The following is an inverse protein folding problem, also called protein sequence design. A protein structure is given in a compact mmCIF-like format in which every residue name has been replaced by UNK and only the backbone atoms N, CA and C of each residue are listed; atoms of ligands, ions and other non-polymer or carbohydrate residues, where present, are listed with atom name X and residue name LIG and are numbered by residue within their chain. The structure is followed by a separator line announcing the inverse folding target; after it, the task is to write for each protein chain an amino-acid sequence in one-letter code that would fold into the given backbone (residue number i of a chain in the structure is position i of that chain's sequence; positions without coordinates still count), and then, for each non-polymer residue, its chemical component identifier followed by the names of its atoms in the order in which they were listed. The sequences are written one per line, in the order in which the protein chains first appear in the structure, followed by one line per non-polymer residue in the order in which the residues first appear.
data_IF_121427573053
#
_entry.id   IF_121427573053
#
_cell.length_a   1.000
_cell.length_b   1.000
_cell.length_c   1.000
_cell.angle_alpha   90.00
_cell.angle_beta   90.00
_cell.angle_gamma   90.00
#
_symmetry.space_group_name_H-M   'P 1'
#
loop_
_entity.id
_entity.type
_entity.pdbx_description
1 polymer ?
#
# COMPACT_ATOMS: atom_id res chain seq x y z
N UNK A 1 9.73 -2.86 -20.57
CA UNK A 1 8.85 -4.19 -20.46
C UNK A 1 7.35 -3.67 -19.80
N UNK A 2 6.00 -3.99 -20.27
CA UNK A 2 5.35 -4.41 -19.96
C UNK A 2 4.85 -5.51 -18.68
N UNK A 3 4.46 -4.53 -17.84
CA UNK A 3 4.22 -5.86 -16.46
C UNK A 3 2.83 -6.81 -16.94
N UNK A 4 2.30 -6.02 -17.62
CA UNK A 4 1.02 -7.24 -17.91
C UNK A 4 1.38 -7.41 -19.84
N UNK A 5 1.87 -8.25 -20.52
CA UNK A 5 2.04 -8.14 -21.67
C UNK A 5 1.03 -8.02 -22.49
N UNK A 6 -0.09 -8.37 -22.34
CA UNK A 6 -1.21 -8.59 -23.38
C UNK A 6 -2.81 -8.57 -23.01
N UNK A 7 -3.60 -8.22 -22.95
CA UNK A 7 -5.37 -8.15 -22.71
C UNK A 7 -5.96 -9.76 -23.02
N UNK A 8 -6.68 -10.50 -21.87
CA UNK A 8 -7.56 -11.43 -21.82
C UNK A 8 -9.12 -10.86 -22.28
N UNK A 9 -9.30 -10.63 -23.94
CA UNK A 9 -10.61 -9.82 -24.18
C UNK A 9 -11.52 -10.63 -23.89
N UNK A 10 -11.52 -11.51 -23.57
CA UNK A 10 -13.17 -12.39 -22.86
C UNK A 10 -13.53 -12.48 -21.06
N UNK A 11 -12.07 -12.39 -20.84
CA UNK A 11 -12.31 -12.19 -19.10
C UNK A 11 -12.27 -10.70 -19.00
N UNK A 12 -12.08 -9.98 -19.88
CA UNK A 12 -12.13 -8.75 -19.20
C UNK A 12 -13.62 -7.89 -19.90
N UNK A 13 -13.91 -8.83 -20.76
CA UNK A 13 -15.92 -8.38 -20.91
C UNK A 13 -16.52 -9.00 -19.81
N UNK A 14 -16.13 -9.99 -19.37
CA UNK A 14 -16.83 -10.50 -18.00
C UNK A 14 -16.68 -9.98 -17.00
N UNK A 15 -15.57 -9.22 -16.85
CA UNK A 15 -15.07 -8.19 -15.67
C UNK A 15 -16.23 -6.85 -15.64
N UNK A 16 -15.92 -6.33 -17.03
CA UNK A 16 -16.74 -5.07 -17.29
C UNK A 16 -18.25 -5.16 -17.33
N UNK A 17 -18.54 -6.67 -17.00
CA UNK A 17 -20.05 -6.98 -16.96
C UNK A 17 -20.32 -6.85 -15.53
N UNK A 18 -19.20 -7.93 -14.81
CA UNK A 18 -19.40 -7.97 -13.46
C UNK A 18 -19.37 -6.83 -12.57
N UNK A 19 -18.92 -5.58 -13.05
CA UNK A 19 -18.43 -4.29 -12.58
C UNK A 19 -19.49 -3.14 -12.73
N UNK A 20 -20.20 -3.50 -13.99
CA UNK A 20 -21.84 -2.82 -14.81
C UNK A 20 -22.79 -2.98 -13.44
N UNK A 21 -22.83 -4.62 -13.32
CA UNK A 21 -24.11 -5.65 -12.30
C UNK A 21 -24.04 -4.63 -10.65
N UNK A 22 -22.92 -4.44 -10.48
CA UNK A 22 -22.33 -4.27 -8.99
C UNK A 22 -22.39 -2.53 -8.61
N UNK A 23 -22.33 -2.35 -10.19
CA UNK A 23 -22.21 -0.46 -9.62
C UNK A 23 -20.80 0.13 -9.29
N UNK A 24 -19.61 -0.79 -9.57
CA UNK A 24 -18.54 -0.89 -9.36
C UNK A 24 -18.06 0.47 -10.14
N UNK A 25 -17.32 1.60 -9.85
CA UNK A 25 -16.60 2.54 -11.02
C UNK A 25 -15.12 2.64 -10.79
N UNK A 26 -13.92 2.51 -11.58
CA UNK A 26 -12.84 2.37 -10.93
C UNK A 26 -12.08 3.67 -11.17
N UNK A 27 -11.58 4.29 -10.44
CA UNK A 27 -10.41 5.51 -11.10
C UNK A 27 -9.16 5.29 -11.20
N UNK A 28 -9.23 6.42 -12.48
CA UNK A 28 -7.93 6.10 -12.96
C UNK A 28 -6.36 6.47 -12.26
N UNK A 29 -5.43 6.70 -12.48
CA UNK A 29 -4.42 6.81 -11.42
C UNK A 29 -4.48 8.22 -11.95
N UNK A 30 -4.68 9.21 -12.63
CA UNK A 30 -4.94 10.12 -12.69
C UNK A 30 -5.71 10.98 -12.24
N UNK A 31 -7.03 10.02 -11.45
CA UNK A 31 -7.90 10.54 -10.56
C UNK A 31 -7.54 10.37 -9.05
N UNK A 32 -7.09 9.36 -9.27
CA UNK A 32 -5.73 9.33 -7.96
C UNK A 32 -5.16 10.29 -7.39
N UNK A 33 -4.54 11.09 -8.38
CA UNK A 33 -3.69 12.11 -7.97
C UNK A 33 -4.19 13.39 -8.18
N UNK A 34 -5.69 13.82 -9.28
CA UNK A 34 -6.30 14.82 -8.98
C UNK A 34 -7.93 14.62 -8.63
N UNK A 35 -8.64 14.02 -7.30
CA UNK A 35 -9.52 13.11 -6.96
C UNK A 35 -10.79 14.34 -7.16
N UNK A 36 -10.37 15.52 -7.31
CA UNK A 36 -11.45 16.28 -7.86
C UNK A 36 -11.97 16.19 -9.56
N UNK A 37 -10.90 15.49 -9.94
CA UNK A 37 -11.70 14.98 -11.28
C UNK A 37 -12.50 13.64 -11.36
N UNK A 38 -12.97 13.12 -9.84
CA UNK A 38 -14.07 11.70 -9.83
C UNK A 38 -15.29 12.63 -10.66
N UNK A 39 -16.27 11.49 -11.07
CA UNK A 39 -17.63 12.08 -11.38
C UNK A 39 -18.64 12.47 -10.20
N UNK A 40 -19.35 13.46 -10.79
CA UNK A 40 -20.15 14.00 -9.57
C UNK A 40 -21.11 13.42 -9.12
N UNK A 41 -21.75 12.08 -9.67
CA UNK A 41 -22.32 10.98 -8.64
C UNK A 41 -21.75 10.41 -7.61
N UNK A 42 -20.16 10.39 -8.10
CA UNK A 42 -19.30 9.79 -6.92
C UNK A 42 -19.10 10.73 -5.86
N UNK A 43 -18.75 12.20 -6.27
CA UNK A 43 -18.64 13.21 -5.33
C UNK A 43 -19.57 12.86 -4.36
N UNK A 44 -20.97 13.28 -4.67
CA UNK A 44 -21.92 13.07 -3.74
C UNK A 44 -22.26 12.71 -3.16
N UNK A 45 -21.37 11.02 -3.08
CA UNK A 45 -21.85 8.94 -2.64
C UNK A 45 -20.78 9.57 -1.33
N UNK A 46 -19.33 10.07 -1.72
CA UNK A 46 -19.31 10.05 -0.80
C UNK A 46 -18.89 10.94 0.10
N UNK A 47 -20.24 12.22 -0.11
CA UNK A 47 -20.74 13.24 1.52
C UNK A 47 -21.33 12.11 1.89
N UNK A 48 -22.26 10.84 1.85
CA UNK A 48 -23.27 10.08 2.69
C UNK A 48 -22.89 8.77 3.04
N UNK A 49 -21.60 8.34 3.12
CA UNK A 49 -20.81 7.31 3.44
C UNK A 49 -19.42 7.34 4.48
N UNK A 50 -19.18 6.60 5.26
CA UNK A 50 -17.72 6.62 6.29
C UNK A 50 -16.59 6.45 5.05
N UNK A 51 -15.53 6.88 5.87
CA UNK A 51 -13.97 6.17 4.87
C UNK A 51 -14.09 5.07 4.92
N UNK A 52 -14.48 4.08 5.71
CA UNK A 52 -14.18 2.79 5.69
C UNK A 52 -15.34 1.77 5.33
N UNK A 53 -16.59 2.65 4.96
CA UNK A 53 -17.66 1.77 4.62
C UNK A 53 -17.25 0.61 3.57
N UNK A 54 -18.14 -0.09 3.09
CA UNK A 54 -17.85 -1.41 1.96
C UNK A 54 -18.96 -0.86 1.32
N UNK A 55 -18.43 0.69 0.52
CA UNK A 55 -19.15 0.81 -0.96
C UNK A 55 -17.72 1.43 -1.78
N UNK A 56 -18.31 1.23 -3.21
CA UNK A 56 -17.42 0.95 -4.13
C UNK A 56 -16.83 2.05 -4.18
N UNK A 57 -18.00 3.69 -4.08
CA UNK A 57 -17.02 4.89 -4.03
C UNK A 57 -15.65 4.92 -3.59
N UNK A 58 -16.11 4.40 -2.09
CA UNK A 58 -14.89 4.30 -1.31
C UNK A 58 -13.18 4.28 -2.35
N UNK A 59 -13.65 3.26 -3.49
CA UNK A 59 -12.08 3.08 -4.23
C UNK A 59 -11.61 4.62 -4.52
N UNK A 60 -12.81 5.85 -4.76
CA UNK A 60 -11.77 6.93 -5.04
C UNK A 60 -10.95 8.03 -4.08
N UNK A 61 -11.44 7.17 -2.89
CA UNK A 61 -10.96 7.32 -1.44
C UNK A 61 -9.34 6.78 -1.27
N UNK A 62 -8.56 5.95 -2.45
CA UNK A 62 -7.42 5.32 -2.57
C UNK A 62 -6.58 6.70 -2.94
N UNK A 63 -6.36 7.61 -2.28
CA UNK A 63 -5.42 8.49 -3.00
C UNK A 63 -5.19 9.59 -1.10
N UNK A 64 -3.70 10.10 -1.46
CA UNK A 64 -3.09 11.12 -0.70
C UNK A 64 -4.01 12.33 0.49
N UNK A 65 -4.94 12.89 -0.66
CA UNK A 65 -5.44 13.53 -0.78
C UNK A 65 -6.75 13.79 -0.02
N UNK A 66 -7.87 12.82 0.91
CA UNK A 66 -8.94 12.91 1.36
C UNK A 66 -8.60 13.47 2.27
N UNK A 67 -9.63 14.43 2.78
CA UNK A 67 -10.31 15.33 3.93
C UNK A 67 -9.75 14.47 5.23
N UNK A 68 -9.23 14.91 6.22
CA UNK A 68 -9.40 14.36 7.42
C UNK A 68 -10.72 14.26 8.03
N UNK A 69 -11.60 13.42 7.61
CA UNK A 69 -12.78 13.38 8.07
C UNK A 69 -13.32 11.75 8.29
N UNK A 70 -13.55 10.99 9.14
CA UNK A 70 -13.96 9.84 9.00
C UNK A 70 -15.80 9.04 8.25
N UNK A 71 -15.94 10.25 8.28
CA UNK A 71 -17.54 10.43 7.75
C UNK A 71 -17.63 11.10 7.06
N UNK A 72 -18.51 11.13 5.47
CA UNK A 72 -18.52 12.38 4.44
C UNK A 72 -17.32 12.52 4.19
N UNK A 73 -16.95 13.65 3.75
CA UNK A 73 -16.03 14.42 3.13
C UNK A 73 -15.19 14.80 1.30
N UNK A 74 -14.73 15.49 1.37
CA UNK A 74 -14.29 15.40 -0.19
C UNK A 74 -12.98 15.03 0.23
N UNK A 75 -12.05 15.98 -0.94
CA UNK A 75 -10.91 15.89 -1.07
C UNK A 75 -9.97 17.08 -0.59
N UNK A 76 -8.83 17.40 -0.55
CA UNK A 76 -7.33 18.77 0.09
C UNK A 76 -6.43 18.41 -0.82
N UNK A 77 -5.48 19.18 -0.09
CA UNK A 77 -4.08 19.38 -1.00
C UNK A 77 -3.03 18.49 -0.25
N UNK A 78 -3.74 17.01 0.43
CA UNK A 78 -3.10 16.13 0.70
C UNK A 78 -2.55 16.47 2.75
N UNK A 79 -2.62 15.49 3.24
CA UNK A 79 -2.33 15.75 4.98
C UNK A 79 -1.25 15.22 5.26
N UNK A 80 0.17 15.97 6.28
CA UNK A 80 1.52 16.34 5.88
C UNK A 80 0.93 17.38 7.16
N UNK A 81 2.96 17.13 8.04
CA UNK A 81 3.19 17.81 9.47
C UNK A 81 4.81 17.71 9.18
N UNK A 82 4.81 19.19 9.17
CA UNK A 82 6.14 19.73 9.16
C UNK A 82 6.72 19.48 10.47
N UNK A 83 7.77 18.93 10.78
CA UNK A 83 8.27 18.47 12.46
C UNK A 83 9.37 19.95 13.00
N UNK A 84 8.72 20.30 14.16
CA UNK A 84 9.96 21.17 14.67
C UNK A 84 11.07 21.08 15.37
N UNK A 85 11.81 22.13 14.88
CA UNK A 85 13.55 21.57 15.14
C UNK A 85 13.55 21.27 17.01
N UNK A 86 12.96 21.57 17.38
CA UNK A 86 12.93 21.17 19.02
C UNK A 86 12.72 19.85 19.32
N UNK A 87 11.81 19.00 18.12
CA UNK A 87 11.71 17.74 18.37
C UNK A 87 12.66 17.11 17.29
N UNK A 88 12.96 17.51 16.28
CA UNK A 88 14.01 16.77 15.45
C UNK A 88 15.64 16.85 15.53
N UNK A 89 15.79 18.10 16.51
CA UNK A 89 16.92 18.04 16.73
C UNK A 89 18.08 18.61 15.73
N UNK A 90 17.82 19.11 14.52
CA UNK A 90 17.97 19.42 13.23
C UNK A 90 17.64 20.60 12.90
N UNK A 91 18.49 21.81 12.23
CA UNK A 91 17.61 22.69 10.91
C UNK A 91 17.55 22.51 10.02
N UNK A 92 17.72 21.40 9.72
CA UNK A 92 16.68 21.39 8.26
C UNK A 92 15.43 20.80 8.41
N UNK A 93 14.59 20.98 7.98
CA UNK A 93 13.23 20.79 7.91
C UNK A 93 12.50 19.83 7.53
N UNK A 94 12.02 18.81 8.25
CA UNK A 94 11.27 17.41 7.98
C UNK A 94 10.36 17.49 7.63
N UNK A 95 9.44 16.53 6.63
CA UNK A 95 8.30 16.48 6.49
C UNK A 95 7.68 15.44 6.26
N UNK A 96 6.38 14.93 6.80
CA UNK A 96 5.84 13.41 6.74
C UNK A 96 4.51 13.83 6.31
N UNK A 97 4.60 12.70 5.23
CA UNK A 97 2.74 12.58 5.05
C UNK A 97 2.29 11.79 5.52
N UNK A 98 1.09 11.81 5.57
CA UNK A 98 0.15 10.95 6.54
C UNK A 98 -0.94 10.26 6.30
N UNK A 99 -0.54 9.06 6.00
CA UNK A 99 -1.46 7.71 5.69
C UNK A 99 -3.05 7.46 5.79
N UNK A 100 -2.98 7.82 7.44
CA UNK A 100 -4.21 7.47 8.14
C UNK A 100 -5.56 7.31 7.74
N UNK A 101 -5.56 8.59 6.60
CA UNK A 101 -6.90 8.86 6.16
C UNK A 101 -7.18 8.34 4.56
N UNK A 102 -6.63 6.97 4.60
CA UNK A 102 -6.80 5.95 3.64
C UNK A 102 -8.27 5.05 4.39
N UNK A 103 -9.09 4.70 3.43
CA UNK A 103 -9.71 3.73 3.90
C UNK A 103 -8.71 2.65 4.59
N UNK A 104 -9.54 1.65 5.62
CA UNK A 104 -8.89 0.96 6.53
C UNK A 104 -7.83 1.50 7.32
N UNK A 105 -7.42 3.02 7.52
CA UNK A 105 -6.59 3.62 8.06
C UNK A 105 -4.84 3.93 7.29
N UNK A 106 -5.09 3.07 6.27
CA UNK A 106 -3.93 3.12 5.92
C UNK A 106 -3.43 3.31 4.64
N UNK A 107 -2.05 3.27 3.98
CA UNK A 107 -2.10 3.59 2.88
C UNK A 107 -1.33 2.15 1.45
N UNK A 108 -2.07 1.31 2.48
CA UNK A 108 -1.98 0.04 1.71
C UNK A 108 -3.02 -0.48 0.75
N UNK A 109 -4.16 -0.02 1.27
CA UNK A 109 -5.07 -0.02 0.30
C UNK A 109 -4.80 0.55 -1.58
N UNK A 110 -3.98 1.58 -1.60
CA UNK A 110 -3.37 1.86 -2.74
C UNK A 110 -1.91 0.68 -3.15
N UNK A 111 -1.34 0.25 -2.26
CA UNK A 111 -0.34 -1.06 -2.42
C UNK A 111 -1.37 -1.77 -3.14
N UNK A 112 -2.29 -2.68 -2.51
CA UNK A 112 -3.15 -3.58 -3.19
C UNK A 112 -4.05 -3.46 -4.15
N UNK A 113 -4.28 -2.17 -4.27
CA UNK A 113 -5.57 -1.43 -5.87
C UNK A 113 -4.30 -1.51 -7.07
N UNK A 114 -2.85 -1.26 -7.03
CA UNK A 114 -1.93 -0.99 -7.78
C UNK A 114 -1.96 -2.79 -8.47
N UNK A 115 -1.70 -3.66 -7.25
CA UNK A 115 -1.35 -5.22 -7.39
C UNK A 115 -2.58 -5.67 -8.34
N UNK A 116 -4.33 -5.50 -8.07
CA UNK A 116 -5.62 -6.01 -8.30
C UNK A 116 -5.91 -5.69 -9.51
N UNK A 117 -5.98 -3.57 -9.40
CA UNK A 117 -6.66 -3.16 -11.00
C UNK A 117 -5.68 -3.35 -12.09
N UNK A 118 -5.07 -3.33 -12.27
CA UNK A 118 -4.27 -3.66 -13.51
C UNK A 118 -4.64 -5.23 -13.92
N UNK A 119 -4.34 -6.11 -13.12
CA UNK A 119 -4.73 -7.33 -13.71
C UNK A 119 -6.35 -7.79 -14.16
N UNK A 120 -7.04 -7.22 -13.25
CA UNK A 120 -8.91 -6.68 -13.01
C UNK A 120 -9.13 -6.10 -14.93
N UNK A 121 -8.75 -5.20 -14.93
CA UNK A 121 -8.97 -4.26 -16.01
C UNK A 121 -8.33 -4.54 -17.44
N UNK A 122 -6.67 -5.84 -17.78
CA UNK A 122 -6.51 -6.79 -18.28
C UNK A 122 -7.07 -8.10 -18.74
N UNK A 123 -8.07 -8.59 -17.75
CA UNK A 123 -8.60 -9.86 -17.75
C UNK A 123 -7.51 -10.66 -17.31
N UNK A 124 -6.90 -10.56 -16.53
CA UNK A 124 -5.63 -11.44 -15.98
C UNK A 124 -6.28 -11.94 -14.26
N UNK A 125 -6.89 -11.58 -13.71
CA UNK A 125 -7.60 -12.01 -13.12
C UNK A 125 -9.39 -11.75 -12.99
N UNK A 126 -10.04 -12.79 -13.21
CA UNK A 126 -11.45 -13.23 -13.40
C UNK A 126 -12.11 -13.11 -11.92
N UNK A 127 -12.88 -12.32 -10.62
CA UNK A 127 -13.45 -12.39 -9.68
C UNK A 127 -14.73 -13.29 -9.51
N UNK A 128 -15.58 -13.32 -10.78
CA UNK A 128 -16.35 -14.61 -10.76
C UNK A 128 -16.14 -15.77 -10.69
N UNK A 129 -14.88 -16.32 -10.51
CA UNK A 129 -14.15 -17.61 -10.68
C UNK A 129 -12.77 -17.84 -9.76
N UNK A 130 -12.12 -16.85 -9.30
CA UNK A 130 -10.61 -16.46 -8.88
C UNK A 130 -10.73 -16.01 -7.42
N UNK A 131 -10.45 -16.38 -6.28
CA UNK A 131 -9.94 -15.85 -5.15
C UNK A 131 -8.62 -14.58 -5.23
N UNK A 132 -9.01 -13.54 -4.49
CA UNK A 132 -7.95 -12.58 -4.26
C UNK A 132 -7.32 -13.05 -2.91
N UNK A 133 -5.86 -13.54 -3.30
CA UNK A 133 -5.11 -13.99 -1.85
C UNK A 133 -4.22 -12.62 -1.65
N UNK A 134 -4.29 -12.59 -0.30
CA UNK A 134 -3.82 -11.37 0.51
C UNK A 134 -2.84 -11.61 1.39
N UNK A 135 -1.15 -12.54 1.30
CA UNK A 135 -0.50 -12.57 2.06
C UNK A 135 0.22 -11.61 2.70
N UNK A 136 0.73 -11.21 3.94
CA UNK A 136 1.12 -10.09 4.87
C UNK A 136 1.02 -10.66 6.36
N UNK A 137 1.91 -9.90 6.73
CA UNK A 137 1.64 -10.15 8.04
C UNK A 137 1.20 -8.34 8.99
N UNK A 138 0.97 -7.38 7.87
CA UNK A 138 0.41 -6.34 8.72
C UNK A 138 -0.90 -5.45 7.92
N UNK A 139 -1.09 -4.39 7.50
CA UNK A 139 -2.12 -3.62 6.80
C UNK A 139 -2.39 -4.08 5.27
N UNK A 140 -1.25 -5.09 4.63
CA UNK A 140 -1.35 -5.27 3.37
C UNK A 140 -2.55 -5.96 3.36
N UNK A 141 -2.86 -7.02 3.95
CA UNK A 141 -4.05 -8.06 3.98
C UNK A 141 -5.35 -7.16 4.55
N UNK A 142 -4.78 -6.28 5.24
CA UNK A 142 -6.49 -5.50 5.53
C UNK A 142 -6.65 -4.96 4.15
N UNK A 143 -5.80 -4.05 3.57
CA UNK A 143 -6.28 -3.44 2.27
C UNK A 143 -6.20 -4.10 1.05
N UNK A 144 -5.81 -5.27 0.98
CA UNK A 144 -6.42 -6.09 -0.33
C UNK A 144 -8.24 -6.82 -0.02
N UNK A 145 -7.98 -7.51 1.81
CA UNK A 145 -9.38 -7.39 1.62
C UNK A 145 -10.34 -6.85 1.29
N UNK A 146 -10.41 -5.60 1.95
CA UNK A 146 -10.95 -4.26 1.25
C UNK A 146 -11.05 -3.98 0.38
N UNK A 147 -9.96 -3.80 -0.86
CA UNK A 147 -10.17 -3.50 -2.16
C UNK A 147 -11.07 -4.87 -2.61
N UNK A 148 -11.35 -6.18 -2.42
CA UNK A 148 -11.57 -6.93 -2.77
C UNK A 148 -13.30 -7.00 -2.38
N UNK A 149 -13.71 -6.57 -1.27
CA UNK A 149 -14.93 -6.40 -1.03
C UNK A 149 -15.33 -5.12 -1.87
N UNK A 150 -15.02 -4.16 -1.77
CA UNK A 150 -15.37 -3.49 -2.80
C UNK A 150 -15.54 -3.23 -4.67
N UNK A 151 -14.76 -4.34 -4.91
CA UNK A 151 -14.49 -4.88 -6.18
C UNK A 151 -15.31 -6.11 -5.97
N UNK A 152 -16.18 -6.82 -5.20
CA UNK A 152 -17.37 -7.63 -5.22
C UNK A 152 -16.73 -8.88 -5.78
N UNK A 153 -14.88 -9.29 -5.30
CA UNK A 153 -14.21 -9.98 -5.26
C UNK A 153 -13.95 -11.37 -4.40
N UNK A 154 -14.05 -12.54 -4.15
CA UNK A 154 -13.89 -13.42 -2.88
C UNK A 154 -12.27 -13.15 -2.47
N UNK A 155 -12.02 -13.21 -1.09
CA UNK A 155 -10.69 -12.75 -0.94
C UNK A 155 -10.71 -14.07 0.31
N UNK A 156 -9.37 -14.59 0.31
CA UNK A 156 -8.52 -15.00 1.18
C UNK A 156 -6.84 -14.34 1.85
N UNK A 157 -7.44 -14.17 3.41
CA UNK A 157 -6.07 -13.50 3.73
C UNK A 157 -5.31 -14.09 4.44
N UNK A 158 -4.11 -14.40 4.37
CA UNK A 158 -3.21 -15.29 5.37
C UNK A 158 -2.02 -14.31 5.75
N UNK A 159 -2.56 -14.30 7.20
CA UNK A 159 -1.63 -14.02 8.14
C UNK A 159 -0.99 -14.83 9.82
N UNK A 160 0.11 -14.38 10.11
CA UNK A 160 0.32 -15.06 11.28
C UNK A 160 -0.79 -15.42 12.63
N UNK A 161 -0.75 -16.17 12.72
CA UNK A 161 -1.50 -16.15 14.39
C UNK A 161 -1.00 -15.55 15.57
N UNK A 162 0.15 -15.33 15.41
CA UNK A 162 0.51 -14.28 16.80
C UNK A 162 -0.36 -12.69 16.65
N UNK A 163 -0.33 -12.64 15.53
CA UNK A 163 -1.34 -10.83 15.04
C UNK A 163 -2.45 -10.58 16.06
N UNK A 164 -2.85 -9.63 16.32
CA UNK A 164 -3.90 -9.25 17.72
C UNK A 164 -5.16 -9.87 17.00
N UNK A 165 -5.92 -10.18 17.90
CA UNK A 165 -7.46 -10.60 17.63
C UNK A 165 -8.42 -9.81 17.27
N UNK A 166 -8.04 -8.64 17.24
CA UNK A 166 -8.89 -7.03 17.12
C UNK A 166 -8.68 -7.58 14.94
N UNK A 167 -7.43 -7.82 14.98
CA UNK A 167 -7.41 -8.08 13.52
C UNK A 167 -8.04 -8.88 12.68
N UNK A 168 -8.00 -10.32 13.43
CA UNK A 168 -9.07 -11.47 13.12
C UNK A 168 -10.34 -11.11 13.09
N UNK A 169 -11.01 -10.57 14.30
CA UNK A 169 -12.10 -10.16 14.35
C UNK A 169 -12.57 -9.22 13.21
N UNK A 170 -11.83 -8.19 13.22
CA UNK A 170 -12.22 -7.27 11.57
C UNK A 170 -11.82 -8.25 10.29
N UNK A 171 -11.16 -9.41 9.68
CA UNK A 171 -11.09 -10.30 8.86
C UNK A 171 -12.58 -11.07 8.29
N UNK A 172 -12.67 -11.52 9.72
CA UNK A 172 -13.16 -12.47 9.55
C UNK A 172 -15.08 -11.77 9.38
N UNK A 173 -15.13 -10.03 8.72
CA UNK A 173 -16.52 -9.60 8.79
C UNK A 173 -16.73 -9.34 6.87
N UNK A 174 -15.33 -9.56 6.87
CA UNK A 174 -14.26 -8.47 5.05
C UNK A 174 -13.81 -9.76 4.28
N UNK A 175 -13.38 -10.91 4.70
CA UNK A 175 -12.21 -11.44 4.04
C UNK A 175 -13.12 -13.03 4.11
N UNK A 176 -13.73 -13.83 2.53
CA UNK A 176 -14.18 -15.25 2.26
C UNK A 176 -13.63 -15.86 3.50
N UNK A 177 -12.26 -15.66 3.56
CA UNK A 177 -11.37 -16.79 4.58
C UNK A 177 -10.33 -16.46 4.94
N UNK A 178 -9.88 -17.00 6.40
CA UNK A 178 -8.86 -16.62 6.81
C UNK A 178 -8.06 -17.74 6.96
N UNK A 179 -6.23 -17.51 6.58
CA UNK A 179 -5.88 -18.75 6.87
C UNK A 179 -4.57 -18.31 8.41
N UNK A 180 -4.50 -18.45 8.93
CA UNK A 180 -3.28 -18.67 10.41
C UNK A 180 -1.93 -19.10 10.17
N UNK A 181 -1.00 -18.41 9.94
CA UNK A 181 0.46 -19.45 9.83
C UNK A 181 0.78 -19.41 11.30
N UNK A 182 2.19 -20.30 11.71
CA UNK A 182 2.96 -20.25 12.93
C UNK A 182 3.25 -18.82 12.65
N UNK A 183 4.12 -18.37 13.73
CA UNK A 183 4.62 -17.26 14.01
C UNK A 183 4.01 -15.24 14.09
N UNK A 184 5.14 -14.76 14.04
CA UNK A 184 4.50 -13.14 14.06
C UNK A 184 4.62 -12.16 13.46
N UNK A 185 4.71 -10.55 13.78
CA UNK A 185 5.07 -10.00 12.65
C UNK A 185 5.92 -9.98 11.62
N UNK A 186 7.47 -10.37 11.81
CA UNK A 186 8.62 -10.71 11.10
C UNK A 186 8.54 -12.19 10.56
N UNK A 187 7.29 -12.59 10.46
CA UNK A 187 7.23 -13.95 10.24
C UNK A 187 6.95 -14.40 8.62
N UNK A 188 7.68 -14.07 7.65
CA UNK A 188 7.39 -14.17 6.05
C UNK A 188 7.14 -15.02 5.23
N UNK A 189 7.91 -16.32 5.81
CA UNK A 189 8.47 -17.69 5.31
C UNK A 189 7.46 -18.77 5.42
N UNK A 190 6.99 -18.58 6.14
CA UNK A 190 5.39 -19.27 6.44
C UNK A 190 4.33 -18.93 6.04
N UNK A 191 4.44 -18.00 5.39
CA UNK A 191 2.91 -16.97 4.26
C UNK A 191 3.32 -17.38 3.34
N UNK A 192 5.33 -17.70 2.78
CA UNK A 192 5.31 -18.41 1.56
C UNK A 192 5.59 -19.31 1.51
N UNK A 193 5.30 -19.88 1.99
CA UNK A 193 5.04 -21.83 1.79
C UNK A 193 3.74 -22.19 1.97
N UNK A 194 2.92 -21.48 2.64
CA UNK A 194 1.24 -21.31 2.43
C UNK A 194 1.13 -21.46 0.81
N UNK A 195 1.23 -19.96 0.26
CA UNK A 195 1.07 -19.08 -0.99
C UNK A 195 1.48 -20.45 -2.09
N UNK A 196 2.81 -20.78 -1.69
CA UNK A 196 2.97 -21.92 -2.33
C UNK A 196 2.23 -23.47 -2.23
N UNK A 197 1.55 -23.82 -1.35
CA UNK A 197 0.82 -24.76 -1.16
C UNK A 197 -0.45 -24.25 -2.00
N UNK A 198 -1.14 -23.46 -1.66
CA UNK A 198 -2.20 -22.86 -2.52
C UNK A 198 -2.10 -22.89 -3.78
N UNK A 199 -0.61 -22.56 -4.48
CA UNK A 199 -0.44 -22.20 -6.08
C UNK A 199 -0.46 -23.36 -6.27
N UNK A 200 -0.23 -24.77 -5.76
CA UNK A 200 -0.03 -25.92 -5.91
C UNK A 200 -2.02 -27.04 -5.51
N UNK A 201 -2.67 -26.25 -5.40
CA UNK A 201 -3.63 -26.78 -4.76
C UNK A 201 -4.95 -27.16 -5.94
N UNK A 202 -4.50 -26.57 -7.26
CA UNK A 202 -5.55 -26.50 -8.28
C UNK A 202 -6.78 -25.92 -7.84
N UNK A 203 -6.87 -24.59 -6.80
CA UNK A 203 -7.63 -24.08 -6.87
C UNK A 203 -7.76 -23.10 -7.48
N UNK A 204 -8.92 -22.08 -8.25
CA UNK A 204 -9.42 -21.39 -9.05
C UNK A 204 -8.93 -19.72 -8.04
N UNK A 205 -7.45 -19.09 -7.66
CA UNK A 205 -7.07 -18.12 -6.79
C UNK A 205 -6.09 -17.77 -7.48
N UNK A 206 -5.49 -16.02 -7.09
CA UNK A 206 -4.76 -15.38 -7.57
C UNK A 206 -4.17 -14.90 -6.34
N UNK A 207 -2.53 -14.96 -6.08
CA UNK A 207 -2.07 -14.77 -5.27
C UNK A 207 -1.42 -13.33 -5.44
N UNK A 208 -1.90 -11.94 -4.76
CA UNK A 208 -0.99 -11.04 -4.92
C UNK A 208 0.03 -10.57 -3.87
N UNK A 209 0.99 -11.19 -4.11
CA UNK A 209 2.68 -11.08 -3.46
C UNK A 209 3.15 -9.75 -2.87
N UNK A 210 2.52 -8.86 -2.16
CA UNK A 210 3.57 -7.43 -2.17
C UNK A 210 5.32 -7.40 -2.08
N UNK A 211 5.67 -8.63 -1.96
CA UNK A 211 7.17 -8.41 -2.24
C UNK A 211 7.36 -8.59 -3.39
N UNK A 212 6.66 -9.18 -4.19
CA UNK A 212 6.91 -9.66 -5.64
C UNK A 212 6.49 -8.55 -6.70
N UNK A 213 5.35 -8.12 -6.62
CA UNK A 213 4.42 -7.44 -7.01
C UNK A 213 4.53 -5.97 -6.78
N UNK A 214 4.92 -5.74 -8.45
CA UNK A 214 5.11 -4.58 -9.20
C UNK A 214 4.38 -3.36 -9.06
N UNK A 215 3.27 -3.71 -9.11
CA UNK A 215 2.10 -2.91 -8.47
C UNK A 215 2.23 -2.41 -7.54
N UNK A 216 2.65 -2.81 -6.49
CA UNK A 216 2.92 -2.00 -5.64
C UNK A 216 3.75 -0.82 -5.16
N UNK A 217 4.93 -1.34 -6.05
CA UNK A 217 6.24 -0.16 -6.53
C UNK A 217 5.40 1.04 -7.54
N UNK A 218 4.70 0.35 -8.79
CA UNK A 218 4.37 1.43 -9.21
C UNK A 218 3.53 2.70 -9.00
N UNK A 219 2.11 2.09 -7.55
CA UNK A 219 1.70 2.84 -7.19
C UNK A 219 2.25 3.81 -6.57
N UNK A 220 3.36 3.51 -5.85
CA UNK A 220 3.83 4.29 -4.43
C UNK A 220 4.65 5.34 -5.69
N UNK A 221 5.55 4.68 -6.93
CA UNK A 221 5.75 5.72 -7.64
C UNK A 221 5.12 6.79 -8.18
N UNK A 222 4.14 6.08 -8.59
CA UNK A 222 3.01 7.27 -9.42
C UNK A 222 2.62 8.25 -8.65
N UNK A 223 1.60 7.63 -7.41
CA UNK A 223 0.64 7.97 -6.74
C UNK A 223 1.21 9.07 -5.57
N UNK A 224 2.12 8.37 -4.85
CA UNK A 224 2.66 8.83 -3.24
C UNK A 224 4.13 9.66 -4.14
N UNK A 225 4.37 9.27 -4.79
CA UNK A 225 5.87 10.44 -5.59
C UNK A 225 5.20 11.84 -6.00
N UNK A 226 3.88 11.62 -6.67
CA UNK A 226 3.38 13.15 -7.25
C UNK A 226 2.95 13.90 -5.49
N UNK A 227 2.15 13.12 -4.84
CA UNK A 227 1.69 13.21 -3.76
C UNK A 227 3.01 14.08 -2.98
N UNK A 228 4.23 13.49 -2.89
CA UNK A 228 4.99 14.73 -2.13
C UNK A 228 6.09 15.54 -2.53
N UNK A 229 5.65 15.62 -4.51
CA UNK A 229 6.48 16.77 -5.00
C UNK A 229 5.16 17.89 -4.48
N UNK A 230 3.40 17.77 -4.62
CA UNK A 230 2.85 19.03 -3.94
C UNK A 230 2.99 19.09 -2.44
N UNK A 231 3.07 18.09 -1.65
CA UNK A 231 3.73 18.69 -0.48
C UNK A 231 4.92 19.20 -0.27
N UNK A 232 5.93 19.28 -0.66
CA UNK A 232 7.09 19.50 -1.74
C UNK A 232 7.15 20.83 -1.66
N UNK A 233 6.25 21.01 -2.81
CA UNK A 233 6.07 22.54 -3.09
C UNK A 233 5.03 23.38 -2.01
N UNK A 234 4.61 22.80 -1.21
CA UNK A 234 4.04 23.47 -0.32
C UNK A 234 4.86 23.72 0.73
N UNK A 235 5.56 22.92 1.40
CA UNK A 235 6.55 22.86 2.27
C UNK A 235 7.56 23.98 2.22
N UNK A 236 8.20 24.12 0.69
CA UNK A 236 9.62 24.77 0.78
C UNK A 236 9.53 26.08 0.50
N UNK A 237 10.34 26.87 1.18
CA UNK A 237 10.47 28.35 1.19
C UNK A 237 11.40 28.65 0.33
N UNK A 238 11.75 30.41 0.46
CA UNK A 238 12.41 30.50 -0.90
C UNK A 238 14.02 29.83 -0.52
N UNK A 239 14.75 29.53 -1.57
CA UNK A 239 16.16 29.20 -1.14
C UNK A 239 16.35 27.69 -0.52
N UNK A 240 15.15 26.90 0.02
CA UNK A 240 15.42 25.76 0.25
C UNK A 240 15.52 24.60 -1.28
N UNK A 241 16.32 23.57 -0.44
CA UNK A 241 16.69 22.40 -1.61
C UNK A 241 16.31 20.88 -1.09
N UNK A 242 15.79 20.48 -1.75
CA UNK A 242 15.22 19.26 -1.46
C UNK A 242 16.72 18.26 -1.51
N UNK A 243 16.90 17.66 -0.15
CA UNK A 243 18.06 16.84 0.09
C UNK A 243 17.74 15.24 0.24
N UNK A 244 16.68 14.74 0.05
CA UNK A 244 15.92 13.72 0.09
C UNK A 244 14.69 12.58 0.81
N UNK A 245 14.71 11.53 1.23
CA UNK A 245 13.53 10.96 1.93
C UNK A 245 14.27 9.80 2.21
N UNK A 246 13.43 9.49 3.72
CA UNK A 246 13.82 8.13 4.69
C UNK A 246 12.10 7.47 4.53
N UNK A 247 12.57 6.17 4.33
CA UNK A 247 11.13 5.41 3.90
C UNK A 247 11.54 4.28 4.83
N UNK A 248 10.67 3.48 5.90
CA UNK A 248 10.78 2.62 7.05
C UNK A 248 9.94 1.62 6.18
N UNK A 249 10.97 0.60 5.82
CA UNK A 249 10.58 -0.56 4.77
C UNK A 249 10.40 -1.95 5.30
N UNK A 250 9.04 -2.11 4.84
CA UNK A 250 8.34 -3.58 4.74
C UNK A 250 8.39 -4.15 3.40
N UNK A 251 7.66 -4.25 2.77
CA UNK A 251 7.34 -4.52 1.69
C UNK A 251 8.41 -3.69 0.16
N UNK A 252 8.84 -2.63 0.76
CA UNK A 252 9.94 -1.85 -0.36
C UNK A 252 8.78 -0.87 -1.24
N UNK A 253 7.75 -1.14 -1.61
CA UNK A 253 7.06 -0.12 -1.79
C UNK A 253 6.79 1.07 -1.91
N UNK A 254 6.39 1.98 -1.00
CA UNK A 254 6.77 3.04 -0.54
C UNK A 254 7.97 3.73 -1.17
N UNK A 255 9.22 3.44 -0.89
CA UNK A 255 10.06 3.67 -1.10
C UNK A 255 10.62 3.86 -2.61
N UNK A 256 9.66 3.50 -3.39
CA UNK A 256 9.52 4.19 -5.02
C UNK A 256 9.06 5.27 -5.52
N UNK A 257 8.75 5.85 -4.51
CA UNK A 257 8.18 7.74 -4.55
C UNK A 257 9.92 8.77 -4.21
N UNK A 258 10.62 8.19 -4.08
CA UNK A 258 11.99 8.42 -4.11
C UNK A 258 12.51 8.14 -5.73
N UNK A 259 12.30 7.30 -6.05
CA UNK A 259 12.89 7.24 -7.28
C UNK A 259 11.48 8.03 -8.18
N UNK A 260 10.66 8.38 -8.06
CA UNK A 260 10.47 9.75 -8.84
C UNK A 260 10.93 10.86 -8.53
N UNK A 261 10.75 11.10 -7.15
CA UNK A 261 11.79 12.24 -6.58
C UNK A 261 13.03 12.55 -7.17
N UNK A 262 13.78 11.98 -7.56
CA UNK A 262 15.16 11.44 -7.95
C UNK A 262 15.39 11.95 -9.19
N UNK A 263 13.96 11.80 -9.78
CA UNK A 263 13.74 11.98 -11.51
C UNK A 263 13.75 13.82 -11.47
N UNK A 264 13.15 14.45 -10.50
CA UNK A 264 13.02 15.67 -10.49
C UNK A 264 14.02 16.51 -9.57
N UNK A 265 14.69 15.75 -8.80
CA UNK A 265 16.06 16.38 -7.81
C UNK A 265 17.15 15.35 -7.29
N UNK A 266 17.90 15.33 -9.06
CA UNK A 266 18.89 13.88 -8.70
C UNK A 266 19.63 14.10 -8.04
N UNK A 267 20.26 15.23 -7.36
CA UNK A 267 21.15 14.97 -5.98
C UNK A 267 20.36 14.51 -4.73
N UNK A 268 19.11 14.32 -4.94
CA UNK A 268 18.48 13.98 -3.47
C UNK A 268 19.27 12.57 -2.98
N UNK A 269 18.90 12.32 -1.85
CA UNK A 269 19.04 10.63 -1.13
C UNK A 269 18.24 9.98 -0.61
N UNK A 270 18.12 8.93 -1.04
CA UNK A 270 16.79 7.51 -0.28
C UNK A 270 17.72 7.22 0.33
N UNK A 271 16.99 7.18 1.46
CA UNK A 271 17.54 6.06 2.94
C UNK A 271 16.37 5.04 3.19
N UNK A 272 16.77 3.97 2.66
CA UNK A 272 16.12 2.84 3.42
C UNK A 272 16.53 2.65 5.27
N UNK A 273 15.09 2.71 5.82
CA UNK A 273 15.18 2.41 7.38
C UNK A 273 14.48 1.06 7.75
N UNK A 274 15.34 0.30 8.32
CA UNK A 274 14.95 -0.98 8.84
C UNK A 274 14.97 -0.95 10.84
N UNK A 275 14.67 -1.79 11.36
CA UNK A 275 15.28 -2.35 12.77
C UNK A 275 16.29 -2.62 12.84
N UNK A 276 16.78 -1.95 13.94
CA UNK A 276 18.16 -2.72 14.40
C UNK A 276 18.45 -4.31 14.96
N UNK A 277 17.26 -4.79 15.55
CA UNK A 277 16.94 -6.17 15.77
C UNK A 277 16.73 -6.59 14.71
N UNK A 278 16.85 -6.61 13.41
CA UNK A 278 16.68 -7.32 12.31
C UNK A 278 17.02 -6.45 11.21
N UNK A 279 18.31 -6.58 11.25
CA UNK A 279 18.90 -5.48 10.03
C UNK A 279 19.42 -6.12 9.23
N UNK A 280 18.45 -6.90 8.28
CA UNK A 280 18.30 -7.60 6.77
C UNK A 280 19.17 -7.13 5.96
N UNK A 281 18.73 -5.60 5.80
CA UNK A 281 19.72 -4.98 4.64
C UNK A 281 21.42 -4.32 5.00
N UNK A 282 21.32 -3.81 6.30
CA UNK A 282 22.52 -3.62 6.83
C UNK A 282 23.65 -4.97 6.89
N UNK A 283 23.04 -5.36 7.62
CA UNK A 283 23.99 -6.93 8.35
C UNK A 283 23.76 -8.18 7.97
N UNK A 284 23.14 -8.38 6.56
CA UNK A 284 22.33 -9.67 6.48
C UNK A 284 22.19 -10.12 7.64
N UNK A 285 21.45 -9.35 8.52
CA UNK A 285 20.79 -9.82 10.09
C UNK A 285 19.60 -10.32 10.24
N UNK A 286 19.27 -11.38 11.12
CA UNK A 286 17.99 -11.70 11.36
C UNK A 286 17.21 -11.65 12.77
N UNK A 287 16.29 -11.29 13.07
CA UNK A 287 15.94 -11.19 14.47
C UNK A 287 14.82 -10.74 15.14
N UNK A 288 13.67 -10.35 15.82
CA UNK A 288 12.42 -10.03 16.31
C UNK A 288 12.67 -8.54 16.29
N UNK A 289 11.83 -7.89 16.03
CA UNK A 289 11.08 -6.52 16.94
C UNK A 289 9.67 -6.23 16.79
N UNK A 290 9.42 -5.10 17.29
CA UNK A 290 8.59 -4.09 17.86
C UNK A 290 7.63 -3.62 17.11
N UNK A 291 8.51 -3.01 16.27
CA UNK A 291 8.01 -2.40 14.91
C UNK A 291 7.13 -2.71 13.80
N UNK A 292 6.21 -2.78 14.29
CA UNK A 292 5.33 -3.27 12.95
C UNK A 292 5.61 -2.65 11.68
N UNK A 293 5.50 -3.32 10.81
CA UNK A 293 5.35 -3.04 9.37
C UNK A 293 6.34 -3.02 8.52
N UNK A 294 7.76 -3.12 9.11
CA UNK A 294 9.06 -3.40 8.69
C UNK A 294 9.66 -4.43 8.94
N UNK A 295 11.30 -4.54 8.12
CA UNK A 295 12.25 -5.78 8.77
C UNK A 295 11.51 -7.28 8.76
N UNK A 296 10.86 -7.43 7.13
CA UNK A 296 10.24 -8.63 7.36
C UNK A 296 11.23 -9.77 7.45
N UNK A 297 13.15 -9.51 7.32
CA UNK A 297 14.15 -10.64 7.30
C UNK A 297 14.24 -11.03 5.92
N UNK A 298 13.87 -10.51 4.80
CA UNK A 298 14.30 -10.55 3.51
C UNK A 298 14.05 -9.45 2.86
N UNK A 299 14.92 -8.81 1.55
CA UNK A 299 14.77 -8.30 1.11
C UNK A 299 13.70 -8.44 -0.24
N UNK A 300 12.51 -7.39 -0.28
CA UNK A 300 11.91 -7.90 -1.29
C UNK A 300 12.19 -7.51 -3.15
N UNK A 301 11.63 -8.48 -3.53
CA UNK A 301 12.23 -8.18 -5.31
C UNK A 301 11.48 -7.30 -5.45
N UNK A 302 10.73 -6.49 -5.39
CA UNK A 302 10.77 -5.14 -5.49
C UNK A 302 10.86 -3.77 -5.45
N UNK A 303 12.10 -4.40 -4.66
CA UNK A 303 13.05 -3.18 -3.82
C UNK A 303 14.11 -2.33 -4.69
N UNK A 304 14.34 -1.32 -5.25
CA UNK A 304 15.10 -0.86 -6.09
C UNK A 304 16.61 -0.48 -5.36
N UNK A 305 17.22 -1.58 -4.86
CA UNK A 305 18.39 -1.09 -4.14
C UNK A 305 19.27 -0.56 -4.85
N UNK A 306 19.56 -0.72 -6.40
CA UNK A 306 20.46 0.03 -7.34
C UNK A 306 20.59 1.92 -6.52
N UNK A 307 18.82 2.00 -6.33
CA UNK A 307 18.85 3.63 -6.48
C UNK A 307 18.46 4.04 -4.77
N UNK A 308 19.22 3.19 -3.56
CA UNK A 308 18.79 3.37 -2.76
C UNK A 308 20.47 3.74 -1.89
N UNK A 309 20.49 4.73 -1.15
CA UNK A 309 21.45 5.56 -1.17
C UNK A 309 22.37 5.24 0.24
N UNK A 310 21.62 5.08 0.99
CA UNK A 310 21.96 4.90 2.97
C UNK A 310 20.67 3.79 3.38
N UNK A 311 20.99 3.13 4.01
CA UNK A 311 20.60 2.05 4.93
C UNK A 311 20.70 2.62 6.52
N UNK A 312 19.73 2.77 7.30
CA UNK A 312 19.56 3.22 8.21
C UNK A 312 19.25 2.12 9.64
N UNK A 313 19.33 1.60 10.42
CA UNK A 313 18.96 1.01 12.03
C UNK A 313 18.43 1.86 12.75
N UNK A 314 17.35 1.69 13.39
CA UNK A 314 16.85 2.48 14.03
C UNK A 314 16.26 1.31 15.15
N UNK A 315 16.92 1.38 16.69
CA UNK A 315 16.41 0.63 17.99
C UNK A 315 15.06 0.71 18.04
N UNK A 316 14.45 -0.70 18.21
CA UNK A 316 12.74 -0.81 18.56
C UNK A 316 12.66 -0.31 19.92
N UNK A 317 13.48 0.09 20.81
CA UNK A 317 13.58 0.77 22.25
C UNK A 317 13.32 2.29 21.91
N UNK A 318 13.72 2.80 21.02
CA UNK A 318 13.72 4.16 21.13
C UNK A 318 11.97 4.43 20.53
N UNK A 319 11.03 3.87 19.94
CA UNK A 319 10.21 3.89 19.24
C UNK A 319 9.07 3.20 19.68
N UNK A 320 9.27 2.81 20.86
CA UNK A 320 8.16 2.13 20.60
C UNK A 320 7.49 1.76 22.31
N UNK A 321 8.78 2.50 23.08
CA UNK A 321 8.25 2.46 24.86
C UNK A 321 7.92 3.91 24.98
#
# INVERSE_FOLDING_TARGET
MKLIPEIREDVLARNIERARERNILLPTFGQQKDPFRAPTDIMNRLQEIGLWDLDPANLFRITWKNEAKVHGGGFGQGNWIEFPPALTGVDATIVGIVGKWFPTGAHKVGAAYGCLVPRLVTGHFDPTRQKAVWPSTGNYCRGGAYDSALLACESIAILPEGMSKERFDWLATIAGETIKTPGSESNVKEIFDKCWELRNSGQDLMIFNQFEEFGNYLWHYEITGHAMEEVLKAAMRPGDEYRGLTSATGSAGTIACGDYMKQLFPSSKIVASEALQCPTLLENGFGAHRIEGIGDKHVPWIHNVKNTDLVVAIDDNAVVN
#
